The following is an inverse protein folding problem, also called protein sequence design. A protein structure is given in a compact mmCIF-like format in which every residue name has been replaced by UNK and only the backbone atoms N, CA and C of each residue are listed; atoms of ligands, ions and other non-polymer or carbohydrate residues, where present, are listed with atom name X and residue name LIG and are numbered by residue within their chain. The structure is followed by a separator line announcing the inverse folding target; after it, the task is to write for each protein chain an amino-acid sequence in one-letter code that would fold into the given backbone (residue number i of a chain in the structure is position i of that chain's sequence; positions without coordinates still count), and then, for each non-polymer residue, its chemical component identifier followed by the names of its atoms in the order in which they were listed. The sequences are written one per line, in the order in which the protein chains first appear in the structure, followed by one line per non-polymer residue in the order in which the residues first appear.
data_IF_009165124262
#
_entry.id   IF_009165124262
#
_cell.length_a   1.000
_cell.length_b   1.000
_cell.length_c   1.000
_cell.angle_alpha   90.00
_cell.angle_beta   90.00
_cell.angle_gamma   90.00
#
_symmetry.space_group_name_H-M   'P 1'
#
loop_
_entity.id
_entity.type
_entity.pdbx_description
1 polymer ?
#
# COMPACT_ATOMS: atom_id res chain seq x y z
N UNK A 1 5.90 2.20 -1.58
CA UNK A 1 5.07 2.32 -2.79
C UNK A 1 4.20 3.17 -2.64
N UNK A 2 3.77 3.88 -1.85
CA UNK A 2 2.31 5.09 -1.17
C UNK A 2 3.07 6.35 -1.34
N UNK A 3 4.94 6.52 -1.42
CA UNK A 3 5.17 7.70 -1.23
C UNK A 3 5.47 8.62 -2.46
N UNK A 4 4.66 8.42 -3.71
CA UNK A 4 4.55 9.14 -4.83
C UNK A 4 3.46 9.58 -4.78
N UNK A 5 2.19 9.06 -3.89
CA UNK A 5 0.51 9.39 -4.04
C UNK A 5 0.77 10.73 -2.98
N UNK A 6 1.56 10.55 -1.70
CA UNK A 6 1.26 11.31 -0.73
C UNK A 6 2.07 12.52 -1.50
N UNK A 7 3.10 12.59 -2.03
CA UNK A 7 4.19 13.30 -2.60
C UNK A 7 3.44 14.22 -2.86
N UNK A 8 2.59 13.56 -4.36
CA UNK A 8 1.78 14.44 -5.58
C UNK A 8 0.52 15.13 -4.53
N UNK A 9 -0.03 14.23 -3.78
CA UNK A 9 -1.18 15.51 -2.95
C UNK A 9 -0.62 16.76 -1.99
N UNK A 10 1.28 16.48 -1.27
CA UNK A 10 2.06 17.34 -0.54
C UNK A 10 2.16 18.35 -1.37
N UNK A 11 2.70 18.22 -2.71
CA UNK A 11 3.41 19.11 -3.52
C UNK A 11 1.88 19.99 -3.99
N UNK A 12 0.54 19.22 -4.74
CA UNK A 12 -0.42 20.08 -4.72
C UNK A 12 -0.94 20.79 -3.66
N UNK A 13 -1.03 20.48 -2.29
CA UNK A 13 -1.57 21.41 -1.39
C UNK A 13 -0.70 22.42 -1.14
N UNK A 14 0.90 21.91 -1.11
CA UNK A 14 1.81 22.87 -0.93
C UNK A 14 1.58 24.19 -2.19
N UNK A 15 1.41 24.24 -3.34
CA UNK A 15 1.33 25.23 -4.79
C UNK A 15 -0.19 25.61 -4.03
N UNK A 16 -0.87 24.59 -4.21
CA UNK A 16 -2.56 25.36 -3.83
C UNK A 16 -1.89 26.74 -2.24
N UNK A 17 -1.90 26.13 -1.34
CA UNK A 17 -1.62 27.60 -0.11
C UNK A 17 -1.16 28.13 -0.52
N UNK A 18 0.11 28.51 -1.42
CA UNK A 18 1.11 29.46 -1.67
C UNK A 18 0.31 30.21 -2.81
N UNK A 19 -0.45 29.55 -3.96
CA UNK A 19 -1.28 30.82 -4.46
C UNK A 19 -2.24 31.52 -3.81
N UNK A 20 -3.08 30.78 -2.53
CA UNK A 20 -4.47 31.64 -1.85
C UNK A 20 -3.44 32.52 -0.82
N UNK A 21 -1.87 32.23 -0.34
CA UNK A 21 -1.45 33.47 0.44
C UNK A 21 -1.27 32.92 1.46
N UNK A 22 -1.43 31.52 1.95
CA UNK A 22 -1.53 31.15 3.11
C UNK A 22 -0.83 30.74 3.56
N UNK A 23 0.26 31.43 3.69
CA UNK A 23 1.87 31.32 4.37
C UNK A 23 2.06 30.28 5.49
N UNK A 24 1.15 31.06 6.32
CA UNK A 24 0.79 30.38 8.22
C UNK A 24 0.36 28.64 7.83
N UNK A 25 -0.60 28.52 7.07
CA UNK A 25 -0.91 27.15 6.94
C UNK A 25 0.30 26.32 6.22
N UNK A 26 1.16 26.96 4.87
CA UNK A 26 1.75 26.69 4.09
C UNK A 26 2.93 25.66 5.11
N UNK A 27 3.15 27.01 5.93
CA UNK A 27 4.60 26.27 6.70
C UNK A 27 4.05 25.27 8.41
N UNK A 28 2.86 25.53 8.66
CA UNK A 28 2.93 24.10 9.94
C UNK A 28 2.28 22.72 8.96
N UNK A 29 1.79 23.15 7.89
CA UNK A 29 1.90 21.74 6.63
C UNK A 29 3.04 21.48 6.52
N UNK A 30 4.07 21.75 5.91
CA UNK A 30 5.29 21.24 5.52
C UNK A 30 5.75 21.33 7.51
N UNK A 31 5.41 21.52 7.99
CA UNK A 31 6.61 21.31 9.88
C UNK A 31 6.05 20.07 9.74
N UNK A 32 4.87 19.72 9.61
CA UNK A 32 4.04 18.72 10.31
C UNK A 32 3.99 17.57 9.63
N UNK A 33 4.56 17.68 8.48
CA UNK A 33 4.69 16.86 7.21
C UNK A 33 5.94 16.06 7.38
N UNK A 34 6.74 16.88 7.97
CA UNK A 34 8.13 16.10 8.06
C UNK A 34 8.40 16.36 9.07
N UNK A 35 7.77 16.34 10.16
CA UNK A 35 7.89 15.91 11.88
C UNK A 35 8.25 14.56 12.14
N UNK A 36 6.76 13.64 11.55
CA UNK A 36 7.73 12.08 11.88
C UNK A 36 8.90 11.48 11.10
N UNK A 37 8.87 11.77 9.94
CA UNK A 37 10.14 11.88 9.43
C UNK A 37 11.56 12.09 10.36
N UNK A 38 11.37 13.79 10.91
CA UNK A 38 12.61 14.04 11.47
C UNK A 38 12.91 13.12 13.06
N UNK A 39 11.96 12.84 13.64
CA UNK A 39 11.54 12.38 14.55
C UNK A 39 12.13 10.51 14.82
N UNK A 40 11.97 10.07 13.01
CA UNK A 40 12.40 8.72 12.78
C UNK A 40 14.05 8.95 12.75
N UNK A 41 14.26 10.17 11.90
CA UNK A 41 15.44 9.97 11.91
C UNK A 41 16.59 10.78 13.05
N UNK A 42 16.08 11.03 13.69
CA UNK A 42 17.08 11.91 15.14
C UNK A 42 16.99 9.91 15.57
N UNK A 43 15.67 9.42 15.83
CA UNK A 43 16.16 8.11 16.77
C UNK A 43 16.93 7.38 16.01
N UNK A 44 17.22 7.05 14.82
CA UNK A 44 17.64 6.24 14.22
C UNK A 44 19.58 6.64 14.16
N UNK A 45 19.87 7.88 14.05
CA UNK A 45 20.99 8.86 14.49
C UNK A 45 21.32 8.89 15.78
N UNK A 46 20.27 9.00 16.91
CA UNK A 46 20.71 8.52 17.87
C UNK A 46 21.01 6.85 18.61
N UNK A 47 20.84 6.03 18.32
CA UNK A 47 20.75 4.54 18.11
C UNK A 47 22.08 3.89 17.67
N UNK A 48 22.25 4.88 16.39
CA UNK A 48 23.60 4.27 15.61
C UNK A 48 23.38 3.70 14.40
N UNK A 49 21.95 3.54 14.41
CA UNK A 49 21.58 2.45 13.29
C UNK A 49 20.93 2.94 11.60
N UNK A 50 21.15 4.29 11.32
CA UNK A 50 21.20 4.59 10.77
C UNK A 50 21.18 4.41 9.20
N UNK A 51 22.54 3.45 9.39
CA UNK A 51 23.58 3.00 8.38
C UNK A 51 22.57 1.64 7.36
N UNK A 52 22.59 1.05 8.59
CA UNK A 52 21.25 -0.45 8.76
C UNK A 52 20.21 0.18 8.03
N UNK A 53 19.26 1.27 8.72
CA UNK A 53 18.27 1.78 7.81
C UNK A 53 18.14 1.94 6.55
N UNK A 54 19.40 2.92 6.16
CA UNK A 54 19.94 3.15 4.90
C UNK A 54 20.22 1.80 3.66
N UNK A 55 21.12 1.41 4.34
CA UNK A 55 20.90 -0.02 3.13
C UNK A 55 19.78 -1.01 2.99
N UNK A 56 19.23 -1.29 4.34
CA UNK A 56 18.21 -2.10 4.37
C UNK A 56 16.69 -2.11 4.03
N UNK A 57 16.56 -0.52 4.04
CA UNK A 57 15.60 -0.06 3.87
C UNK A 57 15.47 1.29 2.61
N UNK A 58 16.10 1.91 1.75
CA UNK A 58 16.58 2.80 1.09
C UNK A 58 16.76 2.36 -0.12
N UNK A 59 18.11 1.76 0.25
CA UNK A 59 18.78 0.95 -1.10
C UNK A 59 18.13 -0.36 -1.52
N UNK A 60 18.06 -1.10 -0.20
CA UNK A 60 17.16 -2.16 -0.99
C UNK A 60 16.33 -2.35 -1.60
N UNK A 61 14.73 -1.39 -1.27
CA UNK A 61 14.05 -0.88 -2.11
C UNK A 61 14.30 -0.44 -3.06
N UNK A 62 15.00 0.04 -3.45
CA UNK A 62 16.07 1.03 -4.65
C UNK A 62 16.46 -0.18 -6.15
N UNK A 63 16.65 -1.33 -5.20
CA UNK A 63 17.87 -2.39 -6.14
C UNK A 63 16.03 -2.82 -6.48
N UNK A 64 15.33 -3.50 -5.34
CA UNK A 64 13.83 -3.89 -5.76
C UNK A 64 13.01 -3.83 -6.87
N UNK A 65 13.29 -2.39 -7.24
CA UNK A 65 12.72 -1.76 -8.26
C UNK A 65 13.36 -1.82 -9.51
N UNK A 66 14.86 -2.15 -9.44
CA UNK A 66 15.48 -2.47 -10.55
C UNK A 66 15.68 -3.92 -11.40
N UNK A 67 15.57 -4.98 -10.11
CA UNK A 67 15.38 -6.52 -10.36
C UNK A 67 14.26 -6.80 -10.03
N UNK A 68 13.82 -7.74 -11.07
CA UNK A 68 12.40 -8.49 -10.61
C UNK A 68 12.70 -8.92 -9.56
N UNK A 69 12.10 -10.03 -8.70
CA UNK A 69 11.52 -10.95 -7.69
C UNK A 69 13.14 -12.16 -7.84
N UNK A 70 13.25 -12.85 -9.36
CA UNK A 70 14.46 -13.55 -9.67
C UNK A 70 15.77 -13.11 -10.25
N UNK A 71 15.73 -11.86 -9.80
CA UNK A 71 17.20 -11.18 -10.28
C UNK A 71 16.93 -11.00 -11.88
N UNK A 72 15.67 -11.31 -12.48
CA UNK A 72 16.07 -10.42 -14.04
C UNK A 72 15.65 -9.35 -14.24
N UNK A 73 16.12 -8.57 -14.98
CA UNK A 73 16.35 -7.27 -15.68
C UNK A 73 14.68 -6.76 -15.58
N UNK A 74 14.09 -6.11 -14.80
CA UNK A 74 12.78 -5.81 -15.25
C UNK A 74 12.10 -4.90 -16.52
N UNK A 75 11.31 -5.70 -16.96
CA UNK A 75 11.06 -5.53 -18.15
C UNK A 75 10.52 -4.00 -18.70
N UNK A 76 11.05 -3.77 -20.09
CA UNK A 76 10.36 -2.23 -20.28
C UNK A 76 9.43 -1.61 -19.79
N UNK A 77 9.22 -0.23 -19.43
CA UNK A 77 7.96 0.15 -18.92
C UNK A 77 7.05 -0.15 -19.58
N UNK A 78 6.73 -0.40 -20.70
CA UNK A 78 5.29 -0.61 -21.80
C UNK A 78 4.59 -2.08 -21.55
N UNK A 79 6.04 -3.08 -21.40
CA UNK A 79 5.32 -4.87 -20.39
C UNK A 79 4.75 -4.53 -19.57
N UNK A 80 5.19 -3.33 -18.63
CA UNK A 80 4.70 -2.89 -17.12
C UNK A 80 3.07 -2.60 -17.59
N UNK A 81 3.00 -2.11 -18.07
CA UNK A 81 1.37 -0.85 -18.44
C UNK A 81 0.74 -2.30 -18.24
N UNK A 82 0.83 -3.52 -18.96
CA UNK A 82 -0.18 -4.74 -18.69
C UNK A 82 -0.64 -5.32 -17.19
N UNK A 83 0.50 -4.92 -16.46
CA UNK A 83 0.75 -5.22 -14.61
C UNK A 83 -0.44 -5.11 -14.52
N UNK A 84 -1.19 -3.79 -14.28
CA UNK A 84 -2.58 -3.46 -13.56
C UNK A 84 -3.76 -4.15 -14.35
N UNK A 85 -3.84 -4.53 -15.37
CA UNK A 85 -4.59 -5.42 -15.75
C UNK A 85 -4.52 -6.47 -15.34
N UNK A 86 -3.65 -7.31 -15.20
CA UNK A 86 -3.59 -8.63 -14.73
C UNK A 86 -3.68 -8.60 -13.68
N UNK A 87 -3.35 -7.55 -12.55
CA UNK A 87 -3.40 -7.20 -10.90
C UNK A 87 -5.40 -7.30 -10.80
N UNK A 88 -5.78 -6.76 -12.06
CA UNK A 88 -7.52 -6.25 -12.18
C UNK A 88 -7.85 -7.50 -11.95
N UNK A 89 -7.50 -8.26 -13.15
CA UNK A 89 -8.44 -9.21 -13.77
C UNK A 89 -7.71 -10.80 -12.50
N UNK A 90 -7.52 -10.61 -11.77
CA UNK A 90 -6.81 -11.60 -10.76
C UNK A 90 -8.00 -11.38 -9.56
N UNK A 91 -8.02 -10.10 -9.29
CA UNK A 91 -8.85 -9.19 -8.49
C UNK A 91 -9.84 -9.04 -8.66
N UNK A 92 -10.61 -9.20 -9.49
CA UNK A 92 -12.09 -8.29 -10.00
C UNK A 92 -13.52 -8.98 -9.20
N UNK A 93 -13.60 -9.97 -8.51
CA UNK A 93 -14.47 -10.43 -8.23
C UNK A 93 -14.15 -9.59 -6.11
N UNK A 94 -13.26 -9.87 -5.32
CA UNK A 94 -12.74 -8.97 -4.34
C UNK A 94 -12.96 -7.78 -4.48
N UNK A 95 -12.63 -6.61 -5.70
CA UNK A 95 -12.80 -5.56 -5.68
C UNK A 95 -13.86 -4.92 -6.38
N UNK A 96 -14.76 -5.97 -7.42
CA UNK A 96 -16.18 -5.71 -7.57
C UNK A 96 -17.32 -4.57 -6.83
N UNK A 97 -17.01 -5.15 -5.69
CA UNK A 97 -18.21 -3.97 -5.03
C UNK A 97 -18.19 -2.64 -4.64
N UNK A 98 -16.41 -2.78 -4.42
CA UNK A 98 -15.72 -1.79 -3.83
C UNK A 98 -15.58 -0.49 -4.74
N UNK A 99 -15.40 -1.09 -6.43
CA UNK A 99 -14.71 -0.58 -7.12
C UNK A 99 -16.59 -0.29 -8.58
N UNK A 100 -17.04 -0.66 -8.26
CA UNK A 100 -18.67 -0.62 -8.46
C UNK A 100 -19.40 0.74 -7.65
N UNK A 101 -18.99 0.54 -6.13
CA UNK A 101 -19.36 1.85 -5.17
C UNK A 101 -18.55 3.17 -5.58
N UNK A 102 -17.53 2.83 -5.78
CA UNK A 102 -16.38 4.06 -6.09
C UNK A 102 -16.75 4.66 -7.48
N UNK A 103 -17.53 3.70 -8.45
CA UNK A 103 -17.75 4.49 -9.45
C UNK A 103 -19.11 5.07 -9.89
N UNK A 104 -20.37 4.34 -8.93
CA UNK A 104 -21.44 4.98 -9.02
C UNK A 104 -21.30 6.27 -8.34
N UNK A 105 -20.43 6.73 -7.36
CA UNK A 105 -20.13 7.66 -6.71
C UNK A 105 -19.69 8.57 -7.39
N UNK A 106 -18.33 7.89 -8.05
CA UNK A 106 -18.21 8.91 -9.14
C UNK A 106 -18.95 9.82 -10.05
N UNK A 107 -19.53 8.87 -10.69
CA UNK A 107 -20.72 9.13 -12.06
C UNK A 107 -21.52 9.53 -11.54
N UNK A 108 -22.03 9.77 -10.22
CA UNK A 108 -23.55 10.78 -9.63
C UNK A 108 -23.05 12.00 -9.04
N UNK A 109 -21.41 12.05 -8.55
CA UNK A 109 -21.15 13.00 -8.35
C UNK A 109 -20.98 14.30 -9.60
N UNK A 110 -20.08 13.54 -10.79
CA UNK A 110 -19.83 14.46 -11.82
C UNK A 110 -21.11 14.79 -12.18
N UNK A 111 -22.42 13.81 -12.61
CA UNK A 111 -23.35 14.08 -13.06
C UNK A 111 -24.18 15.12 -12.27
N UNK A 112 -23.77 15.64 -11.18
CA UNK A 112 -24.59 16.47 -10.10
C UNK A 112 -23.61 17.66 -10.51
N UNK A 113 -22.16 17.28 -10.63
CA UNK A 113 -21.25 19.07 -10.59
C UNK A 113 -21.66 19.36 -12.40
N UNK A 114 -21.88 18.91 -13.18
CA UNK A 114 -22.62 18.92 -14.36
C UNK A 114 -23.76 20.09 -14.16
N UNK A 115 -24.86 18.99 -13.49
CA UNK A 115 -26.31 19.99 -13.87
C UNK A 115 -26.40 20.61 -12.56
N UNK A 116 -25.56 21.42 -11.71
CA UNK A 116 -25.37 22.43 -10.43
C UNK A 116 -24.96 23.80 -11.56
N UNK A 117 -24.61 23.52 -12.81
CA UNK A 117 -24.02 24.14 -13.96
C UNK A 117 -22.99 25.84 -13.69
N UNK A 118 -22.61 25.15 -12.36
CA UNK A 118 -21.72 26.26 -11.70
C UNK A 118 -20.89 25.88 -10.68
N UNK A 119 -19.75 24.65 -11.28
CA UNK A 119 -19.12 23.94 -10.04
C UNK A 119 -18.21 25.00 -9.37
N UNK A 120 -18.04 25.04 -8.28
CA UNK A 120 -17.50 26.22 -7.51
C UNK A 120 -15.68 26.01 -7.48
N UNK A 121 -15.24 26.83 -7.48
CA UNK A 121 -13.62 26.96 -8.05
C UNK A 121 -12.97 25.56 -6.69
N UNK A 122 -13.25 25.55 -5.31
CA UNK A 122 -13.43 24.32 -4.60
C UNK A 122 -13.46 23.00 -5.44
N UNK A 123 -14.44 22.87 -6.12
CA UNK A 123 -14.52 21.60 -7.21
C UNK A 123 -13.58 21.27 -8.15
N UNK A 124 -13.27 22.07 -8.96
CA UNK A 124 -12.00 21.58 -10.37
C UNK A 124 -11.17 21.81 -9.70
N UNK A 125 -10.85 22.27 -8.27
CA UNK A 125 -8.97 21.62 -7.55
C UNK A 125 -8.78 20.01 -7.09
N UNK A 126 -10.44 19.91 -6.94
CA UNK A 126 -10.26 18.33 -6.44
C UNK A 126 -10.81 17.48 -7.26
N UNK A 127 -10.88 17.75 -8.78
CA UNK A 127 -10.61 16.60 -10.03
C UNK A 127 -9.73 16.76 -10.25
N UNK A 128 -9.00 17.70 -10.23
CA UNK A 128 -7.36 17.87 -10.60
C UNK A 128 -6.13 16.81 -9.65
N UNK A 129 -6.64 17.32 -8.05
CA UNK A 129 -6.21 16.46 -6.87
C UNK A 129 -6.78 14.88 -7.62
N UNK A 130 -7.68 14.73 -7.51
CA UNK A 130 -8.05 12.85 -7.97
C UNK A 130 -7.39 12.76 -9.31
N UNK A 131 -7.08 13.63 -10.29
CA UNK A 131 -6.32 13.03 -11.43
C UNK A 131 -4.76 12.67 -11.09
N UNK A 132 -4.20 13.82 -10.24
CA UNK A 132 -2.94 13.52 -9.87
C UNK A 132 -2.89 12.42 -9.01
N UNK A 133 -3.43 12.02 -8.28
CA UNK A 133 -3.55 11.08 -7.34
C UNK A 133 -3.90 9.79 -7.94
N UNK A 134 -4.10 9.59 -9.09
CA UNK A 134 -5.22 8.48 -9.82
C UNK A 134 -4.04 8.10 -10.71
N UNK A 135 -3.17 8.89 -11.37
CA UNK A 135 -1.67 9.19 -12.18
C UNK A 135 -0.66 8.24 -11.31
N UNK A 136 -0.48 8.83 -10.08
CA UNK A 136 0.63 8.75 -8.88
C UNK A 136 0.22 6.92 -8.75
N UNK A 137 -0.82 6.69 -8.21
CA UNK A 137 -1.03 5.41 -7.90
C UNK A 137 -1.17 4.61 -8.63
N UNK A 138 -1.31 4.61 -10.09
CA UNK A 138 -0.80 4.19 -11.00
C UNK A 138 1.18 3.65 -11.51
N UNK A 139 1.53 4.78 -11.57
CA UNK A 139 2.58 4.90 -11.68
C UNK A 139 3.42 4.14 -10.35
N UNK A 140 3.05 4.07 -9.10
CA UNK A 140 3.34 3.27 -7.95
C UNK A 140 3.32 1.87 -8.29
N UNK A 141 2.15 1.59 -8.91
CA UNK A 141 2.05 0.12 -9.15
C UNK A 141 2.95 -0.16 -10.81
N UNK A 142 2.85 0.45 -11.53
CA UNK A 142 3.70 -0.07 -12.86
C UNK A 142 5.28 0.18 -12.54
N UNK A 143 5.85 1.40 -12.33
CA UNK A 143 6.81 1.40 -12.11
C UNK A 143 7.88 0.32 -11.28
N UNK A 144 7.04 -0.52 -10.19
CA UNK A 144 8.21 -1.53 -9.51
C UNK A 144 7.86 -2.50 -10.71
N UNK A 145 6.76 -2.88 -11.52
CA UNK A 145 6.97 -3.76 -12.53
C UNK A 145 6.49 -5.47 -12.08
N UNK A 146 6.25 -4.95 -10.53
CA UNK A 146 5.53 -6.34 -9.70
C UNK A 146 4.51 -6.61 -9.47
N UNK A 147 3.71 -7.73 -10.76
CA UNK A 147 2.24 -8.08 -10.39
C UNK A 147 1.89 -8.19 -8.66
N UNK A 148 1.82 -7.09 -7.86
CA UNK A 148 1.33 -8.08 -6.17
C UNK A 148 -0.10 -7.76 -6.27
N UNK A 149 -0.67 -8.00 -5.89
CA UNK A 149 -2.31 -7.60 -5.54
C UNK A 149 -3.02 -6.61 -4.46
N UNK A 150 -1.75 -6.80 -3.19
CA UNK A 150 -1.88 -5.41 -2.41
C UNK A 150 -1.57 -4.57 -3.17
N UNK A 151 -1.02 -4.05 -4.19
CA UNK A 151 -0.99 -2.83 -4.98
C UNK A 151 -2.49 -2.08 -5.20
N UNK A 152 -3.19 -2.67 -5.26
CA UNK A 152 -4.56 -1.87 -5.33
C UNK A 152 -5.09 -1.29 -4.00
N UNK A 153 -4.67 -1.74 -2.97
CA UNK A 153 -5.01 -0.69 -2.02
C UNK A 153 -4.34 0.90 -2.31
N UNK A 154 -3.72 0.75 -2.97
CA UNK A 154 -3.13 2.40 -3.56
C UNK A 154 -4.03 3.05 -3.86
N UNK A 155 -4.72 3.02 -4.99
CA UNK A 155 -5.84 2.99 -5.73
C UNK A 155 -7.02 3.44 -4.87
N UNK A 156 -7.09 2.89 -3.60
CA UNK A 156 -8.19 3.22 -2.41
C UNK A 156 -8.22 4.69 -2.32
N UNK A 157 -7.48 5.14 -1.94
CA UNK A 157 -6.71 6.55 -1.23
C UNK A 157 -7.99 7.75 -2.69
N UNK A 158 -7.31 7.78 -3.84
CA UNK A 158 -7.56 8.58 -4.49
C UNK A 158 -9.35 8.41 -4.42
N UNK A 159 -10.21 7.14 -5.00
CA UNK A 159 -11.27 7.05 -5.17
C UNK A 159 -12.04 7.16 -3.92
N UNK A 160 -11.88 6.90 -2.97
CA UNK A 160 -12.37 7.13 -1.37
C UNK A 160 -12.50 8.81 -1.04
N UNK A 161 -11.01 8.92 -1.05
CA UNK A 161 -10.84 10.40 -0.48
C UNK A 161 -11.61 11.48 -1.68
N UNK A 162 -11.59 11.06 -3.02
CA UNK A 162 -12.87 11.67 -4.06
C UNK A 162 -14.25 11.69 -3.40
N UNK A 163 -14.88 10.28 -3.65
CA UNK A 163 -16.17 10.08 -3.09
C UNK A 163 -16.73 10.32 -2.25
N UNK A 164 -15.63 10.29 -0.96
CA UNK A 164 -16.14 11.41 0.51
C UNK A 164 -16.14 12.84 -0.03
N UNK A 165 -15.49 13.50 -0.34
CA UNK A 165 -16.01 15.09 -1.37
C UNK A 165 -16.87 15.11 -2.16
N UNK A 166 -17.69 14.53 -2.66
CA UNK A 166 -18.71 14.33 -3.95
C UNK A 166 -19.52 14.41 -2.63
N UNK A 167 -20.10 13.18 -1.46
CA UNK A 167 -20.86 12.69 -1.09
C UNK A 167 -20.92 13.84 0.03
N UNK A 168 -20.08 14.61 0.54
CA UNK A 168 -20.15 15.94 1.91
C UNK A 168 -20.62 17.03 1.00
N UNK A 169 -20.10 17.47 -0.42
CA UNK A 169 -20.73 18.69 -0.56
C UNK A 169 -21.51 18.65 -1.94
N UNK A 170 -21.82 17.54 -2.61
CA UNK A 170 -22.68 16.86 -3.47
C UNK A 170 -23.77 16.31 -2.66
N UNK A 171 -23.61 15.48 -2.07
CA UNK A 171 -24.66 14.94 -1.84
C UNK A 171 -25.26 15.04 -0.91
N UNK A 172 -24.96 15.11 0.29
CA UNK A 172 -25.07 15.66 2.15
C UNK A 172 -26.24 17.30 1.79
N UNK A 173 -25.60 17.93 1.44
CA UNK A 173 -26.45 19.10 1.16
C UNK A 173 -28.03 19.24 0.55
N UNK A 174 -28.16 18.78 -0.47
CA UNK A 174 -29.41 18.10 -0.82
C UNK A 174 -29.84 17.30 0.28
N UNK A 175 -29.42 16.42 0.79
CA UNK A 175 -30.13 15.03 1.59
C UNK A 175 -29.63 14.88 2.67
N UNK A 176 -29.99 15.91 3.54
CA UNK A 176 -29.96 15.96 5.04
C UNK A 176 -30.62 14.71 5.79
N UNK A 177 -31.84 14.79 5.21
CA UNK A 177 -32.91 13.31 5.00
C UNK A 177 -32.03 12.11 5.15
N UNK A 178 -31.13 11.63 3.99
CA UNK A 178 -30.70 10.59 3.61
C UNK A 178 -28.99 10.30 3.97
N UNK A 179 -28.46 11.11 4.61
CA UNK A 179 -27.22 11.15 5.37
C UNK A 179 -27.10 9.20 6.24
N UNK A 180 -28.24 9.20 7.05
CA UNK A 180 -28.49 8.10 7.54
C UNK A 180 -28.37 7.04 6.32
N UNK A 181 -28.88 7.09 5.78
CA UNK A 181 -29.53 6.04 4.28
C UNK A 181 -27.83 5.86 3.78
N UNK A 182 -26.70 6.84 3.53
CA UNK A 182 -25.47 6.80 3.00
C UNK A 182 -24.92 6.55 3.66
N UNK A 183 -24.84 6.66 5.29
CA UNK A 183 -24.23 5.77 6.30
C UNK A 183 -24.37 3.97 6.13
N UNK A 184 -25.82 4.20 6.27
CA UNK A 184 -26.30 2.52 6.15
C UNK A 184 -25.59 1.65 5.03
N UNK A 185 -25.53 2.42 3.97
CA UNK A 185 -25.10 1.88 2.69
C UNK A 185 -24.05 1.81 2.51
N UNK A 186 -22.98 2.76 3.16
CA UNK A 186 -21.24 2.37 3.13
C UNK A 186 -21.48 1.50 4.14
N UNK A 187 -22.14 1.26 5.29
CA UNK A 187 -22.20 0.13 6.30
C UNK A 187 -22.21 -1.22 6.08
N UNK A 188 -23.54 -1.27 5.02
CA UNK A 188 -23.94 -2.27 4.12
C UNK A 188 -22.97 -2.81 3.11
N UNK A 189 -22.26 -1.77 2.33
CA UNK A 189 -21.32 -2.35 1.30
C UNK A 189 -20.01 -2.33 1.70
N UNK A 190 -19.41 -2.11 2.67
CA UNK A 190 -17.82 -1.83 3.22
C UNK A 190 -17.55 -2.76 4.59
N UNK A 191 -19.04 -1.73 5.62
CA UNK A 191 -18.64 -2.70 6.65
C UNK A 191 -19.44 -4.09 7.32
N UNK A 192 -20.42 -4.42 6.43
CA UNK A 192 -20.89 -5.62 6.71
C UNK A 192 -19.60 -6.69 5.76
N UNK A 193 -19.24 -6.29 4.72
CA UNK A 193 -18.56 -7.56 4.65
C UNK A 193 -17.10 -7.83 4.80
N UNK A 194 -16.77 -6.30 5.57
CA UNK A 194 -15.39 -6.37 6.49
C UNK A 194 -16.18 -6.83 8.00
N UNK A 195 -17.52 -7.15 8.48
CA UNK A 195 -17.34 -7.61 9.61
C UNK A 195 -17.43 -9.27 9.67
N UNK A 196 -18.20 -9.25 8.52
CA UNK A 196 -18.45 -11.11 8.29
C UNK A 196 -16.88 -11.56 7.68
N UNK A 197 -16.23 -10.70 7.21
CA UNK A 197 -15.01 -11.76 7.11
C UNK A 197 -14.20 -11.54 8.05
N UNK A 198 -14.00 -10.29 8.88
CA UNK A 198 -12.90 -9.95 10.28
C UNK A 198 -13.14 -11.36 10.98
N UNK A 199 -14.38 -11.82 11.21
CA UNK A 199 -14.84 -13.48 12.09
C UNK A 199 -14.17 -14.26 11.56
N UNK A 200 -13.99 -14.36 10.01
CA UNK A 200 -13.63 -15.54 9.24
C UNK A 200 -11.71 -15.57 9.79
N UNK A 201 -11.43 -15.23 10.44
CA UNK A 201 -10.23 -15.31 10.60
C UNK A 201 -9.19 -14.65 9.74
N UNK A 202 -8.04 -14.46 10.10
CA UNK A 202 -7.15 -14.88 8.64
C UNK A 202 -7.21 -15.66 7.85
N UNK A 203 -7.64 -15.49 6.44
CA UNK A 203 -7.19 -16.79 5.37
C UNK A 203 -6.04 -17.37 5.54
N UNK A 204 -4.66 -16.57 6.30
CA UNK A 204 -3.54 -17.30 6.58
C UNK A 204 -3.63 -18.82 7.08
N UNK A 205 -4.02 -18.03 8.35
CA UNK A 205 -4.01 -18.81 10.01
C UNK A 205 -5.55 -19.60 9.68
N UNK A 206 -6.52 -19.22 9.07
CA UNK A 206 -7.29 -20.36 8.54
C UNK A 206 -6.67 -21.70 8.02
N UNK A 207 -5.95 -21.36 6.79
CA UNK A 207 -5.32 -22.08 5.74
C UNK A 207 -4.52 -23.08 6.48
N UNK A 208 -3.49 -22.05 7.56
CA UNK A 208 -2.95 -22.70 8.75
C UNK A 208 -3.58 -24.37 9.09
N UNK A 209 -4.75 -23.57 10.05
CA UNK A 209 -5.53 -24.38 10.92
C UNK A 209 -6.11 -25.46 9.97
N UNK A 210 -6.30 -25.53 8.69
CA UNK A 210 -7.30 -26.18 7.75
C UNK A 210 -6.83 -27.21 7.10
N UNK A 211 -5.55 -27.05 6.88
CA UNK A 211 -4.56 -27.81 6.21
C UNK A 211 -3.63 -28.82 7.66
N UNK A 212 -3.63 -29.92 7.64
CA UNK A 212 -2.81 -30.98 8.40
C UNK A 212 -1.37 -30.07 9.05
N UNK A 213 -0.89 -29.76 9.89
CA UNK A 213 0.33 -29.32 10.56
C UNK A 213 1.15 -30.32 9.58
N UNK A 214 1.66 -28.65 8.88
CA UNK A 214 2.74 -29.25 7.78
C UNK A 214 3.62 -30.11 8.65
N UNK A 215 3.82 -31.87 7.63
CA UNK A 215 4.78 -32.80 8.40
C UNK A 215 5.79 -31.52 7.67
N UNK A 216 6.67 -31.26 9.00
CA UNK A 216 8.32 -30.30 8.90
C UNK A 216 8.81 -31.80 7.97
N UNK A 217 9.70 -30.81 7.03
CA UNK A 217 10.55 -31.12 6.26
C UNK A 217 11.31 -32.07 6.91
N UNK A 218 12.21 -32.79 5.85
CA UNK A 218 13.27 -33.40 6.24
C UNK A 218 14.75 -32.52 7.21
N UNK A 219 14.49 -31.38 6.11
CA UNK A 219 15.53 -30.26 6.66
C UNK A 219 15.07 -29.52 7.69
N UNK A 220 13.74 -29.34 7.80
CA UNK A 220 13.19 -28.90 9.45
C UNK A 220 13.65 -29.46 10.46
N UNK A 221 12.88 -31.00 9.96
CA UNK A 221 13.15 -32.40 11.24
C UNK A 221 14.78 -32.23 11.84
N UNK A 222 15.97 -32.03 10.77
CA UNK A 222 17.21 -31.85 10.71
C UNK A 222 17.57 -31.18 11.85
N UNK A 223 17.04 -29.46 11.40
CA UNK A 223 17.44 -28.19 11.78
C UNK A 223 17.13 -28.50 13.39
N UNK A 224 15.69 -28.90 13.62
CA UNK A 224 14.91 -28.75 14.89
C UNK A 224 16.02 -29.63 15.94
N UNK A 225 16.73 -30.80 15.38
CA UNK A 225 17.38 -31.94 16.23
C UNK A 225 18.68 -31.46 16.20
N UNK A 226 19.30 -30.41 15.91
CA UNK A 226 20.44 -28.92 15.98
C UNK A 226 20.26 -27.93 16.87
N UNK A 227 19.44 -27.57 17.23
CA UNK A 227 18.61 -26.47 17.65
C UNK A 227 18.45 -26.87 18.85
N UNK A 228 18.27 -25.49 19.50
CA UNK A 228 17.48 -25.86 21.53
C UNK A 228 16.44 -24.57 21.30
N UNK A 229 15.69 -24.13 22.24
CA UNK A 229 14.78 -23.36 21.62
C UNK A 229 15.10 -22.24 22.30
N UNK A 230 14.86 -21.10 21.28
CA UNK A 230 15.40 -19.96 21.54
C UNK A 230 16.66 -19.54 20.97
N UNK A 231 17.04 -20.64 20.32
CA UNK A 231 18.58 -20.70 19.39
C UNK A 231 18.39 -19.53 18.24
N UNK A 232 18.93 -18.54 17.55
CA UNK A 232 18.47 -18.14 16.65
C UNK A 232 19.22 -18.61 15.30
N UNK A 233 18.99 -19.32 14.30
CA UNK A 233 18.77 -19.85 13.12
C UNK A 233 19.08 -19.29 11.78
N UNK A 234 20.11 -18.97 10.54
CA UNK A 234 20.39 -18.57 9.58
C UNK A 234 20.24 -19.67 8.46
N UNK A 235 18.55 -19.90 8.04
CA UNK A 235 18.59 -20.56 6.55
C UNK A 235 18.95 -19.51 5.78
N UNK A 236 19.95 -19.94 4.29
CA UNK A 236 20.37 -19.04 3.25
C UNK A 236 19.73 -19.72 2.40
N UNK A 237 18.93 -18.61 1.86
CA UNK A 237 17.97 -18.30 0.95
C UNK A 237 16.62 -18.04 1.03
N UNK A 238 15.57 -18.11 0.16
CA UNK A 238 14.34 -17.08 0.33
C UNK A 238 13.29 -18.56 0.56
N UNK A 239 13.40 -18.96 2.15
CA UNK A 239 12.00 -20.29 2.45
C UNK A 239 11.97 -19.40 4.17
N UNK A 240 11.09 -18.69 4.32
CA UNK A 240 10.70 -18.10 5.28
C UNK A 240 9.74 -20.00 5.88
N UNK A 241 9.63 -20.80 5.61
CA UNK A 241 8.82 -21.39 5.91
C UNK A 241 9.13 -22.40 6.80
N UNK A 242 10.69 -22.95 6.81
CA UNK A 242 11.97 -23.28 7.80
C UNK A 242 11.71 -23.14 9.03
N UNK A 243 11.41 -21.60 9.29
CA UNK A 243 12.18 -20.95 10.72
C UNK A 243 10.02 -21.16 11.08
N UNK A 244 9.23 -21.81 10.67
CA UNK A 244 7.75 -22.22 10.74
C UNK A 244 8.19 -23.84 11.34
N UNK A 245 8.47 -24.27 10.22
CA UNK A 245 7.96 -25.37 10.39
C UNK A 245 9.49 -26.57 11.44
N UNK A 246 10.75 -25.71 11.51
CA UNK A 246 11.79 -26.11 12.87
C UNK A 246 11.39 -25.26 13.82
N UNK A 247 10.49 -24.29 14.29
CA UNK A 247 10.04 -23.96 15.56
C UNK A 247 11.24 -22.87 16.07
N UNK A 248 12.01 -22.23 15.25
CA UNK A 248 13.26 -21.67 15.57
C UNK A 248 13.23 -20.19 15.56
N UNK A 249 13.99 -19.22 16.14
CA UNK A 249 13.46 -17.84 16.06
C UNK A 249 15.26 -17.56 14.55
N UNK A 250 14.67 -16.67 13.97
CA UNK A 250 15.18 -16.11 13.04
C UNK A 250 16.47 -15.57 13.30
N UNK A 251 17.49 -15.85 12.86
CA UNK A 251 18.67 -14.73 13.20
C UNK A 251 19.26 -13.95 12.32
N UNK A 252 18.61 -13.64 11.40
CA UNK A 252 18.61 -12.30 10.50
C UNK A 252 17.08 -11.79 10.21
N UNK A 253 16.99 -10.51 10.00
CA UNK A 253 15.78 -10.10 9.70
C UNK A 253 14.61 -10.66 9.01
N UNK A 254 15.56 -10.90 7.78
CA UNK A 254 14.44 -11.23 6.56
C UNK A 254 15.11 -12.73 5.75
N UNK A 255 14.33 -13.67 5.27
CA UNK A 255 15.13 -14.90 4.81
C UNK A 255 15.95 -14.72 3.49
N UNK A 256 17.33 -14.65 3.51
CA UNK A 256 17.67 -13.97 2.19
C UNK A 256 17.39 -14.43 0.62
N UNK A 257 16.55 -13.62 0.14
CA UNK A 257 16.32 -13.95 -1.28
C UNK A 257 17.42 -14.02 -1.59
N UNK A 258 17.57 -14.91 -2.88
CA UNK A 258 18.01 -15.40 -3.73
C UNK A 258 18.94 -15.00 -5.08
N UNK A 259 18.57 -13.55 -4.51
CA UNK A 259 18.60 -12.45 -5.08
C UNK A 259 19.84 -11.86 -4.90
N UNK A 260 20.23 -11.69 -3.16
CA UNK A 260 21.24 -11.23 -2.53
C UNK A 260 22.34 -11.86 -2.68
N UNK A 261 22.30 -13.67 -2.95
CA UNK A 261 23.18 -14.06 -3.55
C UNK A 261 23.67 -14.12 -4.87
N UNK A 262 22.75 -13.12 -5.99
CA UNK A 262 23.58 -12.73 -6.99
C UNK A 262 23.38 -11.23 -7.47
N UNK A 263 23.38 -10.58 -6.73
CA UNK A 263 23.39 -9.36 -6.99
C UNK A 263 24.76 -9.04 -5.64
N UNK A 264 25.49 -8.02 -6.39
CA UNK A 264 26.98 -7.26 -5.45
C UNK A 264 26.18 -6.65 -4.43
N UNK A 265 25.69 -7.39 -3.56
CA UNK A 265 25.66 -6.91 -1.67
C UNK A 265 26.51 -8.14 -0.95
N UNK A 266 27.10 -9.17 -1.42
CA UNK A 266 27.60 -10.31 -0.85
C UNK A 266 28.72 -9.31 0.19
N UNK A 267 29.09 -8.54 0.38
CA UNK A 267 30.45 -7.49 0.86
C UNK A 267 29.46 -7.36 2.08
N UNK A 268 27.70 -7.35 2.38
CA UNK A 268 27.28 -6.26 3.10
C UNK A 268 26.95 -7.54 4.46
N UNK A 269 26.72 -8.55 4.04
CA UNK A 269 26.61 -10.13 4.51
C UNK A 269 26.88 -11.16 4.93
#
# INVERSE_FOLDING_TARGET
QSVPIFLAIGIYWCVLLMREQQYKHWIMFIFYSCLPSLLVLSYLFYTGVLEDFYESYIRSNLLYSKYALVGAVSPPLHNRLATILEIFSRNIGPLLPLLSWSLILFFSGMLLIFKTNKPSIPQKKLVVLFLITIVAAYLAVVIPGNGFDHYLILFLVPFFSFAGYITATCILPITKKYSLHMLILLLATVGVPFLLTFHSGSPGIAYALTKPALEPSELARFVKRLTTPGERVVFWGFETRYYIEAEVIQGTREAHPKTVLHSGQNDYY
#
